data_IF_505703451925
#
_entry.id   IF_505703451925
#
_cell.length_a   1.000
_cell.length_b   1.000
_cell.length_c   1.000
_cell.angle_alpha   90.00
_cell.angle_beta   90.00
_cell.angle_gamma   90.00
#
_symmetry.space_group_name_H-M   'P 1'
#
loop_
_entity.id
_entity.type
_entity.pdbx_description
1 polymer ?
#
# COMPACT_ATOMS: atom_id res chain seq x y z
N UNK A 1 3.80 -5.36 8.51
CA UNK A 1 3.72 -4.12 9.39
C UNK A 1 3.34 -4.66 11.03
N UNK A 2 3.76 -3.32 12.01
CA UNK A 2 3.04 -4.03 13.19
C UNK A 2 1.77 -4.44 13.15
N UNK A 3 1.38 -5.98 13.65
CA UNK A 3 0.24 -6.12 14.06
C UNK A 3 -0.31 -6.59 15.38
N UNK A 4 0.79 -5.59 16.28
CA UNK A 4 0.06 -5.38 17.60
C UNK A 4 -0.51 -4.41 17.80
N UNK A 5 0.03 -3.46 16.84
CA UNK A 5 -0.45 -2.04 17.28
C UNK A 5 -0.56 -1.00 15.64
N UNK A 6 -1.84 -0.78 15.81
CA UNK A 6 -2.38 0.34 14.32
C UNK A 6 -1.83 1.46 14.90
N UNK A 7 -1.77 2.49 13.82
CA UNK A 7 -1.30 3.46 13.26
C UNK A 7 -2.14 4.56 13.92
N UNK A 8 -2.60 5.38 15.12
CA UNK A 8 -3.58 6.49 15.72
C UNK A 8 -3.06 7.84 16.07
N UNK A 9 -2.68 8.78 15.27
CA UNK A 9 -2.38 9.96 15.55
C UNK A 9 -2.78 10.44 17.10
N UNK A 10 -2.12 10.97 17.56
CA UNK A 10 -2.61 12.02 18.66
C UNK A 10 -3.47 13.21 18.50
N UNK A 11 -4.88 13.26 18.75
CA UNK A 11 -5.40 14.24 18.61
C UNK A 11 -5.69 15.25 19.99
N UNK A 12 -5.62 16.68 19.61
CA UNK A 12 -6.90 17.38 20.72
C UNK A 12 -7.58 17.29 21.29
N UNK A 13 -7.83 16.89 23.01
CA UNK A 13 -8.76 16.82 23.66
C UNK A 13 -9.47 14.91 22.91
N UNK A 14 -8.81 14.24 22.74
CA UNK A 14 -9.42 12.78 22.18
C UNK A 14 -9.55 12.21 23.84
N UNK A 15 -9.31 12.38 24.60
CA UNK A 15 -9.16 11.97 25.78
C UNK A 15 -10.83 12.28 26.73
N UNK A 16 -11.31 13.57 26.29
CA UNK A 16 -12.62 13.66 26.72
C UNK A 16 -13.69 13.19 25.86
N UNK A 17 -13.58 12.05 24.71
CA UNK A 17 -14.44 11.65 24.51
C UNK A 17 -15.47 10.98 24.92
N UNK A 18 -16.79 11.11 25.12
CA UNK A 18 -17.18 9.96 25.72
C UNK A 18 -17.78 8.43 25.50
N UNK A 19 -17.87 8.87 23.92
CA UNK A 19 -17.90 7.54 23.55
C UNK A 19 -17.26 6.79 23.09
N UNK A 20 -16.97 5.38 21.74
CA UNK A 20 -15.58 4.49 21.96
C UNK A 20 -14.89 4.62 20.94
N UNK A 21 -13.71 4.69 21.13
CA UNK A 21 -12.56 5.00 20.15
C UNK A 21 -12.40 3.52 19.63
N UNK A 22 -12.21 3.09 18.47
CA UNK A 22 -11.86 1.46 17.73
C UNK A 22 -10.91 1.82 16.97
N UNK A 23 -9.77 1.14 16.88
CA UNK A 23 -8.64 1.36 15.55
C UNK A 23 -9.24 -0.09 14.56
N UNK A 24 -9.54 -0.16 13.37
CA UNK A 24 -10.06 -1.74 12.93
C UNK A 24 -9.20 -2.84 13.42
N UNK A 25 -7.44 -2.44 13.31
CA UNK A 25 -6.93 -3.65 13.43
C UNK A 25 -7.20 -4.63 14.68
N UNK A 26 -7.60 -3.43 15.57
CA UNK A 26 -8.14 -4.50 16.59
C UNK A 26 -9.83 -4.56 17.52
N UNK A 27 -10.25 -4.65 16.09
CA UNK A 27 -12.03 -4.84 16.41
C UNK A 27 -12.03 -5.63 17.31
N UNK A 28 -13.14 -4.95 18.04
CA UNK A 28 -14.09 -5.72 19.45
C UNK A 28 -15.24 -6.17 19.17
N UNK A 29 -15.39 -7.62 19.78
CA UNK A 29 -16.69 -8.88 19.48
C UNK A 29 -17.74 -8.34 20.12
N UNK A 30 -17.77 -7.20 20.74
CA UNK A 30 -18.28 -6.86 21.64
C UNK A 30 -19.47 -5.39 21.00
N UNK A 31 -18.87 -5.22 19.82
CA UNK A 31 -19.12 -3.64 19.38
C UNK A 31 -20.41 -4.28 18.74
N UNK A 32 -21.48 -3.12 19.28
CA UNK A 32 -22.72 -2.90 18.60
C UNK A 32 -22.40 -1.66 18.03
N UNK A 33 -23.29 -1.40 17.02
CA UNK A 33 -23.21 -0.33 15.98
C UNK A 33 -24.95 0.29 15.75
N UNK A 34 -25.90 -0.38 16.27
CA UNK A 34 -26.98 -0.06 16.04
C UNK A 34 -28.09 0.51 16.32
N UNK A 35 -28.29 1.90 15.72
CA UNK A 35 -28.72 3.11 15.97
C UNK A 35 -27.61 4.27 17.24
N UNK A 36 -25.88 4.09 16.16
CA UNK A 36 -24.94 5.14 16.42
C UNK A 36 -24.54 5.49 15.59
N UNK A 37 -24.10 7.21 16.10
CA UNK A 37 -23.61 7.54 14.71
C UNK A 37 -22.05 7.56 14.90
N UNK A 38 -21.61 7.47 13.94
CA UNK A 38 -20.03 6.67 13.79
C UNK A 38 -19.09 7.93 12.58
N UNK A 39 -18.17 8.09 13.37
CA UNK A 39 -17.12 8.59 12.70
C UNK A 39 -16.03 7.73 11.96
N UNK A 40 -15.70 7.50 10.90
CA UNK A 40 -14.64 6.95 10.26
C UNK A 40 -13.74 8.28 9.51
N UNK A 41 -12.39 7.76 10.51
CA UNK A 41 -11.28 8.79 10.35
C UNK A 41 -10.38 8.35 9.13
N UNK A 42 -10.00 9.09 8.08
CA UNK A 42 -9.15 8.16 6.68
C UNK A 42 -9.97 8.13 5.86
N UNK A 43 -9.32 8.06 4.91
CA UNK A 43 -9.99 7.48 3.27
C UNK A 43 -9.43 6.18 2.95
N UNK A 44 -8.42 5.47 3.47
CA UNK A 44 -7.46 4.53 2.87
C UNK A 44 -8.53 3.25 2.34
N UNK A 45 -7.98 2.16 2.15
CA UNK A 45 -8.89 0.56 1.83
C UNK A 45 -9.22 0.33 3.48
N UNK A 46 -9.06 0.65 3.94
CA UNK A 46 -9.70 -0.05 5.36
C UNK A 46 -10.79 1.16 5.67
N UNK A 47 -11.17 2.41 5.15
CA UNK A 47 -12.56 3.32 5.18
C UNK A 47 -13.09 2.63 4.13
N UNK A 48 -12.58 2.37 2.69
CA UNK A 48 -13.63 1.48 1.73
C UNK A 48 -14.48 0.25 2.08
N UNK A 49 -13.28 -0.48 3.64
CA UNK A 49 -13.77 -1.93 3.17
C UNK A 49 -15.28 -1.89 4.53
N UNK A 50 -14.70 -1.11 5.09
CA UNK A 50 -15.38 -0.97 6.77
C UNK A 50 -16.75 -0.43 6.43
N UNK A 51 -16.34 0.84 5.89
CA UNK A 51 -17.84 2.26 5.70
C UNK A 51 -19.08 1.32 5.10
N UNK A 52 -18.87 0.28 3.73
CA UNK A 52 -19.71 -0.07 3.02
C UNK A 52 -20.73 -1.41 4.56
N UNK A 53 -19.53 -1.88 4.99
CA UNK A 53 -19.81 -2.96 5.53
C UNK A 53 -20.67 -2.68 6.66
N UNK A 54 -20.36 -1.51 7.12
CA UNK A 54 -21.36 -1.11 8.31
C UNK A 54 -22.86 0.23 8.29
N UNK A 55 -22.51 0.87 7.04
CA UNK A 55 -23.35 1.73 6.91
C UNK A 55 -24.99 1.29 7.03
N UNK A 56 -25.40 -0.22 6.51
CA UNK A 56 -26.56 -0.60 7.37
C UNK A 56 -27.21 -1.31 8.64
N UNK A 57 -25.79 -1.04 9.55
CA UNK A 57 -26.02 -1.72 10.31
C UNK A 57 -25.81 -0.25 11.75
N UNK A 58 -25.56 0.92 11.37
CA UNK A 58 -25.65 1.78 12.21
C UNK A 58 -26.70 2.71 11.85
N UNK A 59 -26.75 3.96 12.68
CA UNK A 59 -27.57 5.42 12.47
C UNK A 59 -27.14 5.79 11.18
N UNK A 60 -25.71 6.16 11.27
CA UNK A 60 -25.10 6.42 9.82
C UNK A 60 -23.85 6.84 10.39
N UNK A 61 -23.23 6.72 9.27
CA UNK A 61 -21.68 6.52 9.14
C UNK A 61 -20.81 7.66 8.56
N UNK A 62 -19.99 9.06 9.47
CA UNK A 62 -19.61 9.76 8.48
C UNK A 62 -17.81 9.61 8.41
N UNK A 63 -17.80 9.76 6.99
CA UNK A 63 -16.04 9.56 6.65
C UNK A 63 -15.76 10.56 6.89
N UNK A 64 -14.36 10.84 8.01
CA UNK A 64 -13.97 12.13 8.01
C UNK A 64 -12.09 12.15 7.16
N UNK A 65 -12.19 12.73 6.31
CA UNK A 65 -10.90 12.42 6.03
C UNK A 65 -10.34 13.77 5.91
N UNK A 66 -8.56 13.99 5.53
CA UNK A 66 -8.00 14.98 5.42
C UNK A 66 -7.26 15.31 3.85
N UNK A 67 -7.34 13.87 3.17
CA UNK A 67 -7.02 13.94 2.17
C UNK A 67 -8.29 13.08 1.20
N UNK A 68 -8.32 13.20 -0.09
CA UNK A 68 -9.32 12.29 -0.47
C UNK A 68 -8.25 11.53 -1.22
N UNK A 69 -8.80 9.96 -1.60
CA UNK A 69 -8.09 8.95 -2.43
C UNK A 69 -9.05 8.85 -3.48
N UNK A 70 -8.66 8.17 -4.56
CA UNK A 70 -9.14 7.55 -5.67
C UNK A 70 -9.47 6.07 -5.43
N UNK A 71 -10.65 6.09 -5.46
CA UNK A 71 -11.76 4.89 -5.55
C UNK A 71 -11.78 4.43 -7.16
N UNK A 72 -11.89 2.62 -7.10
CA UNK A 72 -12.14 2.21 -8.74
C UNK A 72 -12.94 0.98 -7.83
N UNK A 73 -13.99 1.04 -9.23
CA UNK A 73 -14.89 -0.38 -8.83
C UNK A 73 -15.39 -1.06 -9.67
N UNK A 74 -15.78 -1.95 -9.32
CA UNK A 74 -15.98 -3.17 -10.58
C UNK A 74 -16.84 -4.35 -9.80
N UNK A 75 -17.27 -5.38 -10.49
CA UNK A 75 -17.67 -6.93 -10.10
C UNK A 75 -16.54 -7.48 -9.29
N UNK A 76 -16.89 -8.04 -8.00
CA UNK A 76 -15.65 -8.76 -7.08
C UNK A 76 -15.85 -10.24 -7.77
N UNK A 77 -15.39 -10.58 -9.29
CA UNK A 77 -15.10 -11.38 -9.40
C UNK A 77 -14.29 -11.45 -11.16
N UNK A 78 -14.05 -12.58 -11.71
CA UNK A 78 -13.62 -12.30 -13.10
C UNK A 78 -13.74 -13.19 -14.06
N UNK A 79 -14.59 -11.68 -15.10
CA UNK A 79 -15.47 -12.44 -16.00
C UNK A 79 -14.78 -13.24 -17.07
N UNK A 80 -13.77 -13.13 -17.18
CA UNK A 80 -12.47 -13.89 -18.36
C UNK A 80 -12.56 -15.57 -17.66
N UNK A 81 -12.36 -15.39 -16.45
CA UNK A 81 -12.49 -16.72 -16.15
C UNK A 81 -13.93 -17.38 -15.71
N UNK A 82 -14.72 -16.89 -16.09
CA UNK A 82 -16.45 -17.23 -15.79
C UNK A 82 -16.32 -18.07 -17.01
N UNK A 83 -16.16 -17.01 -18.18
CA UNK A 83 -16.62 -17.17 -19.61
C UNK A 83 -15.54 -18.71 -19.86
N UNK A 84 -14.02 -18.65 -19.25
CA UNK A 84 -13.20 -19.55 -19.90
C UNK A 84 -13.30 -21.13 -19.19
N UNK A 85 -14.51 -21.16 -18.06
CA UNK A 85 -14.83 -21.99 -16.96
C UNK A 85 -16.14 -22.53 -17.90
N UNK A 86 -16.80 -21.63 -18.43
CA UNK A 86 -18.24 -22.04 -19.40
C UNK A 86 -17.92 -22.50 -20.52
N UNK A 87 -16.04 -22.60 -21.16
CA UNK A 87 -16.01 -22.86 -22.09
C UNK A 87 -15.14 -24.41 -22.30
N UNK A 88 -15.44 -24.69 -21.24
CA UNK A 88 -15.18 -26.32 -20.03
C UNK A 88 -13.13 -25.91 -20.87
N UNK A 89 -12.66 -25.01 -20.81
CA UNK A 89 -11.14 -24.66 -20.69
C UNK A 89 -10.36 -25.18 -19.38
N UNK A 90 -9.64 -25.97 -19.53
CA UNK A 90 -8.58 -26.55 -18.16
C UNK A 90 -8.08 -25.12 -17.22
N UNK A 91 -8.40 -26.12 -15.77
CA UNK A 91 -8.06 -24.95 -14.84
C UNK A 91 -6.77 -24.20 -14.97
N UNK A 92 -5.76 -24.86 -15.10
CA UNK A 92 -4.56 -24.11 -15.43
C UNK A 92 -4.33 -23.63 -16.61
N UNK A 93 -4.72 -23.46 -17.92
CA UNK A 93 -5.15 -22.51 -18.99
C UNK A 93 -6.09 -21.43 -18.33
N UNK A 94 -6.84 -21.49 -17.58
CA UNK A 94 -7.56 -20.55 -16.76
C UNK A 94 -6.64 -19.77 -15.82
N UNK A 95 -6.02 -20.13 -15.01
CA UNK A 95 -5.26 -18.90 -14.17
C UNK A 95 -4.10 -18.47 -15.11
N UNK A 96 -3.21 -19.32 -15.70
CA UNK A 96 -2.29 -18.56 -16.52
C UNK A 96 -2.92 -17.52 -17.65
N UNK A 97 -3.97 -17.50 -18.38
CA UNK A 97 -4.50 -16.84 -19.21
C UNK A 97 -5.17 -15.50 -18.25
N UNK A 98 -5.83 -15.96 -17.42
CA UNK A 98 -6.53 -14.55 -16.74
C UNK A 98 -5.36 -14.13 -15.77
N UNK A 99 -3.98 -14.60 -15.03
CA UNK A 99 -2.92 -14.07 -14.73
C UNK A 99 -2.46 -12.84 -15.46
N UNK A 100 -2.17 -13.58 -17.06
CA UNK A 100 -1.21 -12.89 -17.81
C UNK A 100 -2.17 -11.55 -18.39
N UNK A 101 -3.80 -11.08 -18.24
CA UNK A 101 -4.76 -10.19 -18.87
C UNK A 101 -4.26 -9.49 -17.42
N UNK A 102 -4.72 -9.81 -16.18
CA UNK A 102 -5.01 -9.19 -15.01
C UNK A 102 -3.62 -8.23 -15.26
N UNK A 103 -2.19 -8.68 -15.10
CA UNK A 103 -0.87 -8.04 -15.13
C UNK A 103 -0.66 -7.05 -16.19
N UNK A 104 -1.27 -7.81 -17.42
CA UNK A 104 -1.17 -6.85 -18.87
C UNK A 104 -1.85 -5.36 -18.99
N UNK A 105 -3.52 -5.68 -18.17
CA UNK A 105 -4.02 -4.79 -18.07
C UNK A 105 -3.47 -3.53 -16.67
N UNK A 106 -3.28 -4.52 -15.57
CA UNK A 106 -2.65 -3.38 -14.48
C UNK A 106 -1.49 -2.60 -15.43
N UNK A 107 -0.48 -2.81 -15.71
CA UNK A 107 0.47 -2.49 -16.02
C UNK A 107 -0.04 -1.47 -17.00
N UNK A 108 -0.58 -1.71 -18.39
CA UNK A 108 -1.25 -0.60 -19.10
C UNK A 108 -2.00 0.71 -18.48
N UNK A 109 -2.62 0.21 -16.99
CA UNK A 109 -3.71 1.57 -16.58
C UNK A 109 -1.96 1.97 -15.55
N UNK A 110 -1.17 0.96 -14.82
CA UNK A 110 -0.26 2.00 -14.34
C UNK A 110 0.39 3.22 -14.58
N UNK A 111 0.77 2.79 -16.47
CA UNK A 111 1.77 3.55 -17.18
C UNK A 111 0.60 4.55 -17.84
N UNK A 112 -0.26 4.65 -18.12
CA UNK A 112 -1.43 5.37 -18.22
C UNK A 112 -1.41 6.67 -17.04
N UNK A 113 -1.13 6.13 -16.07
CA UNK A 113 -1.59 6.96 -14.66
C UNK A 113 0.07 7.49 -14.60
N UNK A 114 1.28 7.73 -15.08
CA UNK A 114 2.57 8.12 -15.19
C UNK A 114 2.32 8.99 -16.25
N UNK A 115 2.23 8.33 -17.87
CA UNK A 115 1.75 9.42 -19.24
C UNK A 115 0.75 10.32 -19.24
N UNK A 116 -0.45 10.08 -18.76
CA UNK A 116 -1.62 10.95 -18.71
C UNK A 116 -2.39 10.83 -18.17
N UNK A 117 -1.99 11.40 -16.10
CA UNK A 117 -2.61 11.38 -14.96
C UNK A 117 -3.66 11.69 -15.13
N UNK A 118 -4.03 13.49 -15.97
CA UNK A 118 -5.24 14.20 -15.82
C UNK A 118 -6.11 13.35 -16.56
N UNK A 119 -6.01 12.17 -17.28
CA UNK A 119 -7.01 11.84 -18.39
C UNK A 119 -7.73 10.35 -17.26
N UNK A 120 -7.01 9.34 -16.44
CA UNK A 120 -6.97 8.95 -15.26
C UNK A 120 -7.48 9.03 -14.75
N UNK A 121 -7.50 10.53 -13.99
CA UNK A 121 -8.61 11.16 -12.83
C UNK A 121 -9.31 11.71 -13.79
N UNK A 122 -9.76 12.14 -14.31
CA UNK A 122 -10.94 12.42 -15.25
C UNK A 122 -11.47 10.91 -14.95
N UNK A 123 -11.82 9.91 -15.92
CA UNK A 123 -12.25 8.70 -15.67
C UNK A 123 -12.70 8.46 -14.23
N UNK A 124 -11.71 8.20 -13.47
CA UNK A 124 -11.53 7.54 -11.80
C UNK A 124 -12.92 8.20 -11.11
N UNK A 125 -13.17 9.91 -11.93
CA UNK A 125 -13.84 10.95 -10.52
C UNK A 125 -14.99 10.63 -11.44
N UNK A 126 -15.26 10.44 -12.47
CA UNK A 126 -16.45 10.31 -13.61
C UNK A 126 -17.12 9.13 -13.55
N UNK A 127 -16.38 7.70 -12.84
CA UNK A 127 -17.11 6.66 -12.34
C UNK A 127 -17.61 6.87 -10.64
N UNK A 128 -16.71 7.88 -10.14
CA UNK A 128 -17.48 8.12 -9.08
C UNK A 128 -18.78 8.91 -8.93
N UNK A 129 -19.03 10.09 -10.07
CA UNK A 129 -19.84 10.94 -10.20
C UNK A 129 -21.01 10.13 -10.74
N UNK A 130 -21.42 8.78 -11.49
CA UNK A 130 -22.54 7.95 -11.92
C UNK A 130 -22.81 7.43 -11.25
N UNK A 131 -21.99 7.15 -10.06
CA UNK A 131 -22.71 6.34 -8.40
C UNK A 131 -23.11 6.85 -7.24
N UNK A 132 -23.24 8.47 -7.36
CA UNK A 132 -23.29 9.69 -6.36
C UNK A 132 -24.77 9.78 -6.74
N UNK A 133 -25.53 10.35 -5.55
CA UNK A 133 -26.33 11.23 -5.57
C UNK A 133 -26.38 13.31 -6.80
N UNK A 134 -27.05 13.30 -7.30
CA UNK A 134 -26.94 14.38 -7.89
C UNK A 134 -26.67 15.81 -7.37
N UNK A 135 -25.60 16.28 -7.57
CA UNK A 135 -25.35 17.70 -6.91
C UNK A 135 -24.39 17.32 -5.52
N UNK A 136 -23.80 16.48 -5.80
CA UNK A 136 -23.43 15.50 -4.57
C UNK A 136 -21.52 16.65 -4.81
N UNK A 137 -20.81 16.95 -3.85
CA UNK A 137 -19.66 17.58 -4.38
C UNK A 137 -18.00 16.84 -4.00
N UNK A 138 -18.65 15.81 -5.62
CA UNK A 138 -17.35 15.33 -5.86
C UNK A 138 -15.56 15.45 -5.67
N UNK A 139 -15.65 16.80 -5.97
CA UNK A 139 -14.42 17.79 -6.16
C UNK A 139 -13.92 17.88 -4.87
N UNK A 140 -14.73 18.15 -3.70
CA UNK A 140 -14.23 18.51 -2.26
C UNK A 140 -13.88 17.27 -2.06
N UNK A 141 -14.81 15.64 -2.51
CA UNK A 141 -15.08 14.73 -1.23
C UNK A 141 -14.21 13.76 -2.52
N UNK A 142 -13.69 13.51 -3.24
CA UNK A 142 -13.06 12.38 -4.22
C UNK A 142 -12.01 12.86 -4.95
N UNK A 143 -11.05 14.45 -5.08
CA UNK A 143 -10.22 14.66 -5.96
C UNK A 143 -8.62 14.45 -4.68
N UNK A 144 -7.88 13.95 -5.12
CA UNK A 144 -6.73 13.65 -4.01
C UNK A 144 -6.02 15.09 -5.07
N UNK A 145 -4.89 15.46 -4.10
CA UNK A 145 -3.79 15.89 -4.73
C UNK A 145 -2.66 15.41 -5.34
N UNK A 146 -2.79 13.89 -5.50
CA UNK A 146 -1.60 13.82 -6.15
C UNK A 146 -2.12 12.69 -7.08
N UNK A 147 -1.45 12.47 -8.17
CA UNK A 147 -1.98 11.49 -9.42
C UNK A 147 -2.00 10.17 -9.62
N UNK A 148 -2.99 9.27 -10.25
CA UNK A 148 -3.65 8.02 -9.60
C UNK A 148 -2.61 7.12 -9.96
N UNK A 149 -2.15 6.22 -9.11
CA UNK A 149 -1.53 5.08 -8.49
C UNK A 149 -0.20 5.31 -7.95
N UNK A 150 0.14 6.98 -7.22
CA UNK A 150 1.17 7.14 -6.60
C UNK A 150 0.89 7.19 -5.07
N UNK A 151 -0.59 6.66 -5.28
CA UNK A 151 -0.47 5.74 -4.07
C UNK A 151 -1.67 4.83 -4.48
N UNK A 152 -1.90 3.76 -3.96
CA UNK A 152 -3.05 2.61 -3.84
C UNK A 152 -4.47 3.35 -4.52
N UNK A 153 -4.91 2.97 -5.23
CA UNK A 153 -6.52 2.94 -5.42
C UNK A 153 -7.13 2.33 -4.51
N UNK A 154 -8.19 2.34 -3.75
CA UNK A 154 -9.12 1.80 -3.35
C UNK A 154 -10.23 1.29 -4.04
N UNK A 155 -9.93 0.16 -4.01
CA UNK A 155 -10.95 -0.79 -4.77
C UNK A 155 -12.62 -1.11 -4.17
N UNK A 156 -13.85 -0.73 -4.63
CA UNK A 156 -14.75 -0.16 -3.89
C UNK A 156 -15.70 -1.71 -4.97
N UNK A 157 -15.81 -2.66 -4.46
CA UNK A 157 -16.93 -4.06 -5.29
C UNK A 157 -18.28 -2.90 -5.01
N UNK A 158 -18.67 -3.35 -6.38
CA UNK A 158 -19.51 -3.41 -6.90
C UNK A 158 -20.34 -2.39 -6.11
N UNK A 159 -19.60 -0.39 -6.20
CA UNK A 159 -19.97 0.37 -5.72
C UNK A 159 -20.83 0.43 -4.11
N UNK A 160 -20.55 -0.47 -3.29
CA UNK A 160 -20.86 -0.77 -1.99
C UNK A 160 -21.08 0.37 -1.13
N UNK A 161 -19.66 1.17 -1.26
CA UNK A 161 -19.34 2.69 -0.25
C UNK A 161 -20.44 3.92 -1.32
N UNK A 162 -20.70 3.78 -2.29
CA UNK A 162 -21.42 4.81 -2.89
C UNK A 162 -22.99 4.64 -3.26
N UNK A 163 -23.49 3.23 -3.15
CA UNK A 163 -24.86 2.77 -2.67
C UNK A 163 -24.98 3.44 -1.17
N UNK A 164 -24.23 3.22 -0.15
CA UNK A 164 -24.45 3.33 1.13
C UNK A 164 -24.53 5.16 1.02
N UNK A 165 -23.86 6.11 0.82
CA UNK A 165 -24.19 7.19 0.14
C UNK A 165 -25.21 7.93 -0.16
N UNK A 166 -25.60 7.02 -1.40
CA UNK A 166 -27.12 7.23 -2.04
C UNK A 166 -28.16 6.81 -1.43
N UNK A 167 -28.06 6.04 -0.65
CA UNK A 167 -29.19 5.64 0.47
C UNK A 167 -29.12 6.44 1.77
N UNK A 168 -28.18 7.35 1.59
CA UNK A 168 -28.56 8.30 3.20
C UNK A 168 -27.79 7.87 4.14
N UNK A 169 -26.96 6.15 4.21
CA UNK A 169 -26.29 6.05 5.65
C UNK A 169 -24.95 6.08 6.07
N UNK A 170 -24.60 6.70 4.71
CA UNK A 170 -23.05 7.34 4.74
C UNK A 170 -22.85 8.42 3.81
N UNK A 171 -21.76 9.15 4.41
CA UNK A 171 -21.34 10.48 3.91
C UNK A 171 -20.04 10.85 4.26
N UNK A 172 -19.51 11.74 3.19
CA UNK A 172 -18.17 12.18 3.10
C UNK A 172 -18.06 13.74 3.55
N UNK A 173 -17.12 13.75 4.39
CA UNK A 173 -16.03 14.95 5.23
C UNK A 173 -14.73 15.01 4.97
N UNK A 174 -14.87 16.22 3.51
CA UNK A 174 -12.98 16.07 3.71
C UNK A 174 -12.70 17.55 4.50
N UNK A 175 -12.06 17.69 5.37
CA UNK A 175 -11.77 18.30 6.48
C UNK A 175 -10.84 17.96 7.57
N UNK A 176 -10.06 18.71 8.03
CA UNK A 176 -8.84 18.67 9.10
C UNK A 176 -9.92 18.57 10.67
N UNK A 177 -9.49 17.29 11.65
CA UNK A 177 -9.72 17.47 13.00
C UNK A 177 -8.72 18.52 13.83
N UNK A 178 -9.53 19.80 14.36
CA UNK A 178 -9.63 20.52 15.22
C UNK A 178 -9.34 20.16 16.67
N UNK A 179 -10.38 19.74 16.81
CA UNK A 179 -10.28 19.05 18.55
C UNK A 179 -11.16 17.79 18.15
N UNK A 180 -10.92 16.93 19.42
CA UNK A 180 -12.22 15.85 19.96
C UNK A 180 -13.35 16.61 20.60
N UNK A 181 -14.06 16.71 20.88
CA UNK A 181 -15.06 17.03 21.82
C UNK A 181 -16.07 15.89 22.82
N UNK A 182 -16.58 16.28 23.87
CA UNK A 182 -17.29 15.22 24.38
C UNK A 182 -17.97 14.48 24.08
N UNK A 183 -18.57 14.85 22.23
CA UNK A 183 -20.06 13.91 22.11
C UNK A 183 -19.25 14.03 20.41
N UNK A 184 -18.10 13.87 19.50
CA UNK A 184 -17.72 13.57 18.73
C UNK A 184 -16.27 14.62 18.65
N UNK A 185 -16.61 15.19 17.20
CA UNK A 185 -15.08 16.09 16.60
C UNK A 185 -15.69 17.71 16.28
N UNK A 186 -14.81 18.04 16.70
CA UNK A 186 -14.82 20.08 15.60
C UNK A 186 -13.68 19.70 14.76
N UNK A 187 -14.38 20.24 13.52
CA UNK A 187 -13.80 20.45 12.34
C UNK A 187 -12.46 21.63 12.23
N UNK A 188 -11.72 21.79 11.60
CA UNK A 188 -11.01 23.37 11.93
C UNK A 188 -11.76 24.40 10.34
N UNK A 189 -12.84 23.76 10.08
CA UNK A 189 -13.89 24.98 9.36
C UNK A 189 -15.00 24.87 10.65
N UNK A 190 -14.86 24.55 11.51
CA UNK A 190 -15.68 24.72 12.45
C UNK A 190 -16.67 24.08 12.68
N UNK A 191 -17.41 22.81 11.48
CA UNK A 191 -18.49 21.98 11.47
C UNK A 191 -18.05 21.11 13.01
N UNK A 192 -19.19 20.87 13.52
CA UNK A 192 -19.12 19.82 14.67
C UNK A 192 -19.63 18.24 14.06
N UNK A 193 -18.97 17.49 14.52
CA UNK A 193 -19.40 15.75 13.95
C UNK A 193 -19.81 15.27 15.21
N UNK A 194 -20.91 14.81 15.29
CA UNK A 194 -21.20 13.88 16.38
C UNK A 194 -20.81 12.52 16.18
N UNK A 195 -20.92 11.88 17.18
CA UNK A 195 -19.95 10.12 17.39
C UNK A 195 -20.82 10.08 18.75
N UNK A 196 -21.12 8.92 18.27
CA UNK A 196 -21.12 7.75 19.76
C UNK A 196 -19.81 6.79 19.43
N UNK A 197 -19.17 6.91 18.16
CA UNK A 197 -18.31 5.65 17.70
C UNK A 197 -17.50 6.01 17.25
N UNK A 198 -16.33 6.16 17.27
CA UNK A 198 -14.89 6.76 16.32
C UNK A 198 -14.02 5.44 15.87
N UNK A 199 -13.88 5.22 14.39
CA UNK A 199 -13.18 4.19 13.75
C UNK A 199 -11.98 5.23 13.69
N UNK A 200 -10.87 4.58 13.82
CA UNK A 200 -9.79 4.68 13.12
C UNK A 200 -9.00 4.62 12.30
N UNK A 201 -9.12 4.80 11.16
CA UNK A 201 -9.03 3.73 9.84
C UNK A 201 -8.03 4.64 9.31
N UNK A 202 -6.59 4.91 10.33
CA UNK A 202 -5.42 5.56 10.29
C UNK A 202 -4.48 5.07 9.35
N UNK A 203 -4.75 3.76 9.36
CA UNK A 203 -3.75 2.82 8.73
C UNK A 203 -2.60 2.07 9.64
N UNK A 204 -1.09 1.79 9.43
CA UNK A 204 -0.69 0.89 10.46
C UNK A 204 1.10 1.28 10.49
N UNK A 205 1.39 1.06 11.50
CA UNK A 205 3.14 1.09 11.65
C UNK A 205 3.90 0.19 10.76
N UNK A 206 4.50 1.08 10.29
CA UNK A 206 5.68 -0.36 8.96
C UNK A 206 6.63 -0.52 10.24
N UNK A 207 6.75 -2.00 9.84
CA UNK A 207 7.49 -2.92 10.77
C UNK A 207 8.80 -3.06 9.58
N UNK A 208 9.83 -2.47 9.42
CA UNK A 208 10.75 -2.63 8.58
C UNK A 208 12.03 -4.06 9.47
N UNK A 209 11.58 -5.07 8.62
CA UNK A 209 12.10 -6.64 8.96
C UNK A 209 11.63 -6.92 10.32
N UNK A 210 10.29 -6.77 9.93
CA UNK A 210 9.72 -7.19 11.32
C UNK A 210 9.78 -7.24 12.96
N UNK A 211 10.69 -6.03 13.53
CA UNK A 211 11.19 -5.27 14.94
C UNK A 211 12.01 -5.84 15.46
N UNK A 212 12.76 -6.57 14.32
CA UNK A 212 14.14 -7.85 14.44
C UNK A 212 15.02 -6.77 14.95
N UNK A 213 16.05 -7.34 16.25
CA UNK A 213 16.91 -6.28 16.50
C UNK A 213 18.41 -7.01 15.89
N UNK A 214 18.87 -6.26 15.11
CA UNK A 214 20.26 -7.10 14.03
C UNK A 214 21.11 -6.38 14.30
N UNK A 215 22.63 -7.47 14.50
CA UNK A 215 23.59 -7.28 14.84
C UNK A 215 24.62 -7.72 13.97
N UNK A 216 26.11 -6.57 13.69
CA UNK A 216 26.87 -7.04 12.89
C UNK A 216 27.86 -7.30 13.49
N UNK A 217 28.93 -8.22 13.74
CA UNK A 217 29.98 -8.55 14.58
C UNK A 217 29.79 -7.45 16.08
N UNK A 218 28.88 -8.02 16.62
CA UNK A 218 28.52 -7.37 17.50
C UNK A 218 28.01 -5.91 17.99
N UNK A 219 27.65 -5.06 16.80
CA UNK A 219 27.50 -3.83 16.94
C UNK A 219 26.02 -3.97 16.43
N UNK A 220 25.21 -2.81 16.86
CA UNK A 220 23.81 -3.00 16.17
C UNK A 220 23.70 -2.38 14.79
N UNK A 221 22.95 -2.88 13.79
CA UNK A 221 22.91 -2.89 12.79
C UNK A 221 21.71 -1.66 12.14
N UNK A 222 22.55 -0.42 11.99
CA UNK A 222 21.03 0.04 10.99
C UNK A 222 21.08 -0.01 9.66
N UNK A 223 20.46 -0.54 9.11
CA UNK A 223 19.48 -0.63 7.69
C UNK A 223 19.74 0.67 7.17
N UNK A 224 19.99 1.83 7.68
CA UNK A 224 19.64 3.17 6.42
C UNK A 224 20.85 3.74 5.86
N UNK A 225 21.98 3.11 6.91
CA UNK A 225 23.19 3.48 6.49
C UNK A 225 23.39 2.37 5.37
N UNK A 226 22.88 1.78 4.75
CA UNK A 226 23.14 0.80 3.82
C UNK A 226 22.26 1.18 2.66
N UNK A 227 23.10 0.54 1.46
CA UNK A 227 22.74 0.31 0.04
C UNK A 227 21.38 -0.91 -0.03
N UNK A 228 20.66 -0.82 -0.67
CA UNK A 228 19.89 -2.39 -1.48
C UNK A 228 20.44 -2.52 -2.71
N UNK A 229 20.93 -4.11 -2.42
CA UNK A 229 21.05 -4.58 -3.92
C UNK A 229 19.90 -4.96 -4.24
N UNK A 230 19.43 -4.97 -5.51
CA UNK A 230 18.12 -5.08 -5.98
C UNK A 230 17.10 -5.20 -5.02
N UNK A 231 16.69 -4.36 -3.94
CA UNK A 231 15.88 -4.45 -3.23
C UNK A 231 15.88 -5.48 -2.40
N UNK A 232 16.46 -6.50 -2.35
CA UNK A 232 16.82 -7.61 -1.70
C UNK A 232 17.71 -8.03 -0.91
N UNK A 233 19.26 -7.46 -1.06
CA UNK A 233 20.20 -7.78 0.02
C UNK A 233 20.48 -5.95 0.12
N UNK A 234 21.45 -6.22 0.86
CA UNK A 234 22.52 -4.71 1.69
C UNK A 234 23.64 -4.45 1.81
N UNK A 235 24.49 -3.78 1.09
CA UNK A 235 25.68 -3.57 1.16
C UNK A 235 26.42 -3.35 2.51
N UNK A 236 27.53 -4.30 2.24
CA UNK A 236 28.22 -4.68 3.85
C UNK A 236 27.74 -5.55 4.68
N UNK A 237 26.42 -6.49 4.40
CA UNK A 237 25.33 -7.20 5.64
C UNK A 237 25.41 -8.41 4.64
N UNK A 238 26.44 -9.49 5.02
CA UNK A 238 26.58 -10.83 4.92
C UNK A 238 25.12 -11.92 5.17
N UNK A 239 24.66 -12.41 4.03
CA UNK A 239 23.74 -13.77 3.78
C UNK A 239 22.43 -13.28 4.41
N UNK A 240 21.97 -11.54 4.49
CA UNK A 240 20.79 -11.56 5.27
C UNK A 240 19.84 -11.17 3.70
N UNK A 241 18.67 -11.11 4.12
CA UNK A 241 17.80 -11.44 2.25
C UNK A 241 16.53 -11.16 3.07
N UNK A 242 16.23 -10.09 2.02
CA UNK A 242 14.84 -9.23 2.55
C UNK A 242 13.64 -9.34 1.53
N UNK A 243 12.62 -10.21 1.62
CA UNK A 243 11.51 -10.37 0.64
C UNK A 243 10.48 -9.11 0.83
N UNK A 244 10.21 -8.42 -0.62
CA UNK A 244 9.59 -7.26 -0.01
C UNK A 244 9.20 -7.60 -1.40
N UNK A 245 7.69 -6.79 -1.76
CA UNK A 245 6.97 -6.91 -3.22
C UNK A 245 6.58 -5.71 -3.93
N UNK A 246 5.85 -5.84 -4.94
CA UNK A 246 5.02 -4.39 -5.93
C UNK A 246 4.22 -3.43 -5.03
N UNK A 247 4.54 -2.06 -5.18
CA UNK A 247 3.25 -1.31 -4.86
C UNK A 247 2.06 -1.52 -5.25
N UNK A 248 2.51 -1.87 -6.64
CA UNK A 248 0.99 -1.65 -7.61
C UNK A 248 1.18 -3.43 -8.44
N UNK A 249 1.57 -4.51 -7.74
CA UNK A 249 1.63 -5.56 -8.41
C UNK A 249 1.34 -6.48 -6.98
N UNK A 250 1.24 -7.93 -7.50
CA UNK A 250 0.53 -8.62 -6.19
C UNK A 250 2.39 -9.00 -5.68
N UNK A 251 2.21 -9.16 -4.54
CA UNK A 251 3.96 -9.05 -3.94
C UNK A 251 4.10 -10.33 -4.11
N UNK A 252 3.72 -11.47 -4.13
CA UNK A 252 4.01 -12.98 -4.37
C UNK A 252 4.64 -13.03 -5.75
N UNK A 253 4.50 -12.39 -7.03
CA UNK A 253 5.55 -12.51 -8.20
C UNK A 253 6.74 -11.98 -7.65
N UNK A 254 7.08 -11.17 -7.16
CA UNK A 254 8.42 -10.90 -6.58
C UNK A 254 9.02 -11.75 -5.68
N UNK A 255 8.08 -12.36 -4.68
CA UNK A 255 8.70 -13.52 -4.03
C UNK A 255 9.61 -14.74 -4.93
N UNK A 256 8.47 -15.15 -5.90
CA UNK A 256 8.71 -16.41 -6.85
C UNK A 256 10.44 -15.97 -7.29
N UNK A 257 10.35 -14.58 -8.19
CA UNK A 257 11.74 -13.86 -8.95
C UNK A 257 12.92 -14.04 -7.93
N UNK A 258 12.33 -13.43 -6.22
CA UNK A 258 13.73 -13.41 -5.54
C UNK A 258 14.15 -14.98 -5.03
N UNK A 259 13.21 -15.91 -4.84
CA UNK A 259 13.46 -17.12 -4.07
C UNK A 259 14.21 -17.66 -5.33
N UNK A 260 13.69 -17.97 -6.84
CA UNK A 260 15.12 -18.68 -7.81
C UNK A 260 16.03 -17.76 -7.70
N UNK A 261 16.27 -16.64 -7.62
CA UNK A 261 17.66 -16.22 -7.65
C UNK A 261 18.32 -16.47 -6.46
N UNK A 262 17.79 -17.06 -5.73
CA UNK A 262 18.65 -17.20 -4.39
C UNK A 262 19.12 -18.92 -4.53
N UNK A 263 18.19 -19.40 -4.77
CA UNK A 263 18.50 -21.01 -5.04
C UNK A 263 19.88 -20.56 -6.13
N UNK A 264 19.93 -20.24 -7.34
CA UNK A 264 20.84 -19.86 -8.16
C UNK A 264 22.09 -19.08 -7.56
N UNK A 265 22.13 -18.30 -6.23
CA UNK A 265 22.66 -17.65 -5.49
C UNK A 265 23.40 -18.68 -4.69
N UNK A 266 22.77 -19.56 -3.94
CA UNK A 266 23.57 -20.53 -3.36
C UNK A 266 24.29 -21.97 -3.72
N UNK A 267 23.62 -22.18 -4.47
CA UNK A 267 24.01 -22.95 -5.30
C UNK A 267 25.47 -22.41 -5.64
N UNK A 268 25.65 -21.48 -6.61
CA UNK A 268 26.96 -20.49 -6.89
C UNK A 268 27.85 -20.55 -5.82
N UNK A 269 27.67 -20.27 -4.72
CA UNK A 269 28.20 -20.44 -3.23
C UNK A 269 28.67 -21.53 -3.31
N UNK A 270 27.59 -22.83 -3.54
CA UNK A 270 28.19 -24.15 -2.98
C UNK A 270 29.52 -24.44 -4.11
N UNK A 271 29.22 -23.93 -5.30
CA UNK A 271 30.63 -24.41 -6.42
C UNK A 271 31.47 -23.38 -6.24
N UNK A 272 31.76 -22.45 -5.96
CA UNK A 272 32.77 -21.48 -5.41
C UNK A 272 33.49 -22.14 -4.01
N UNK A 273 32.80 -22.88 -2.92
CA UNK A 273 33.48 -23.22 -1.95
C UNK A 273 33.24 -21.65 -1.10
N UNK A 274 31.68 -20.82 -1.21
CA UNK A 274 31.88 -19.90 -0.73
C UNK A 274 30.98 -20.17 1.00
N UNK A 275 31.62 -19.46 2.01
CA UNK A 275 30.38 -19.46 2.95
C UNK A 275 29.41 -18.13 2.98
N UNK A 276 30.33 -17.02 2.78
CA UNK A 276 29.60 -15.71 2.82
C UNK A 276 29.27 -15.15 1.46
N UNK A 277 28.65 -14.10 1.31
CA UNK A 277 28.22 -13.46 0.41
C UNK A 277 27.57 -12.17 0.78
N UNK A 278 28.31 -10.82 0.20
CA UNK A 278 27.97 -9.72 1.03
C UNK A 278 28.05 -8.79 -0.08
N UNK A 279 26.81 -8.18 -0.46
CA UNK A 279 26.84 -6.97 -1.67
C UNK A 279 27.36 -5.89 -1.47
N UNK A 280 28.72 -5.33 -2.40
CA UNK A 280 29.61 -4.36 -2.09
C UNK A 280 29.05 -3.65 -3.78
N UNK A 281 29.48 -2.39 -3.13
CA UNK A 281 29.21 -1.14 -4.32
C UNK A 281 30.83 -1.42 -5.26
N UNK A 282 30.56 -1.63 -6.58
CA UNK A 282 31.84 -1.70 -7.60
C UNK A 282 32.34 -0.20 -7.67
N UNK A 283 33.77 -0.19 -8.14
CA UNK A 283 34.43 1.08 -8.00
C UNK A 283 33.83 1.89 -9.20
N UNK A 284 32.67 1.08 -10.51
CA UNK A 284 31.75 2.20 -11.05
C UNK A 284 31.16 2.71 -10.38
N UNK A 285 30.77 2.21 -9.22
CA UNK A 285 29.13 2.03 -8.93
C UNK A 285 29.65 3.69 -7.08
N UNK A 286 30.70 4.02 -7.04
CA UNK A 286 31.43 4.10 -6.22
C UNK A 286 30.46 6.33 -6.12
N UNK A 287 30.75 6.76 -6.99
CA UNK A 287 29.95 8.43 -7.44
C UNK A 287 28.41 7.88 -7.74
N UNK A 288 27.43 6.92 -7.53
CA UNK A 288 26.37 6.60 -7.78
C UNK A 288 25.20 7.60 -7.28
N UNK A 289 24.56 8.42 -7.60
CA UNK A 289 23.51 9.19 -6.94
C UNK A 289 22.74 7.72 -6.34
N UNK A 290 22.54 8.22 -4.68
CA UNK A 290 21.76 7.67 -3.87
C UNK A 290 20.72 8.27 -2.93
N UNK A 291 19.57 7.89 -3.23
CA UNK A 291 18.57 8.15 -3.05
C UNK A 291 17.57 7.79 -1.46
N UNK A 292 16.81 8.16 -1.26
CA UNK A 292 15.52 7.19 -0.92
C UNK A 292 15.12 5.70 -0.91
N UNK A 293 14.78 4.94 -0.26
CA UNK A 293 14.34 3.67 -0.83
C UNK A 293 13.40 3.35 -2.13
N UNK A 294 12.54 4.71 -1.67
CA UNK A 294 11.50 4.77 -2.44
C UNK A 294 11.62 6.32 -3.24
N UNK A 295 11.58 6.39 -3.99
CA UNK A 295 11.34 7.89 -5.08
C UNK A 295 10.20 8.13 -4.20
N UNK A 296 9.75 9.33 -3.58
CA UNK A 296 8.36 10.22 -2.74
C UNK A 296 7.79 10.73 -4.32
N UNK A 297 8.05 10.97 -5.49
CA UNK A 297 7.43 11.37 -6.49
C UNK A 297 7.10 10.42 -7.60
N UNK A 298 7.43 8.90 -7.50
CA UNK A 298 6.76 7.98 -7.59
C UNK A 298 5.66 7.07 -6.65
N UNK A 299 6.00 7.36 -5.26
CA UNK A 299 5.17 6.32 -4.42
C UNK A 299 5.55 7.21 -3.38
N UNK A 300 4.23 7.48 -2.63
CA UNK A 300 4.60 8.53 -1.42
C UNK A 300 3.61 8.11 -0.13
N UNK A 301 2.79 7.00 0.12
CA UNK A 301 1.59 6.74 1.17
C UNK A 301 2.13 7.39 2.26
N UNK A 302 1.73 7.84 3.13
CA UNK A 302 1.73 8.58 4.69
C UNK A 302 2.81 7.34 5.39
N UNK A 303 2.27 6.00 5.46
CA UNK A 303 2.76 5.21 6.46
C UNK A 303 4.34 4.72 5.97
N UNK A 304 4.77 5.09 4.32
CA UNK A 304 5.79 4.58 4.20
C UNK A 304 6.72 6.25 4.55
N UNK A 305 6.48 7.15 4.25
CA UNK A 305 7.10 8.73 4.27
C UNK A 305 7.24 8.59 5.85
N UNK A 306 6.35 8.05 6.98
CA UNK A 306 6.75 8.32 8.59
C UNK A 306 7.94 7.26 8.42
N UNK A 307 7.91 6.35 7.99
CA UNK A 307 8.89 5.36 8.10
C UNK A 307 10.32 4.90 7.34
N UNK A 308 10.31 6.06 6.03
CA UNK A 308 11.42 6.16 4.99
C UNK A 308 12.91 5.86 5.05
N UNK A 309 13.20 6.85 6.62
CA UNK A 309 14.22 7.15 7.17
C UNK A 309 14.55 5.96 7.81
N UNK A 310 13.88 4.87 8.43
CA UNK A 310 14.57 3.05 8.55
C UNK A 310 14.77 2.53 7.89
N UNK A 311 14.53 2.75 6.44
CA UNK A 311 14.43 1.87 5.23
C UNK A 311 15.74 1.93 4.76
N UNK A 312 16.79 1.13 3.73
CA UNK A 312 17.79 1.52 3.30
C UNK A 312 17.96 2.23 2.08
N UNK A 313 19.42 2.73 1.74
CA UNK A 313 18.56 3.53 0.64
C UNK A 313 18.83 3.16 -0.50
N UNK A 314 18.80 3.43 -1.57
CA UNK A 314 18.71 3.41 -2.70
C UNK A 314 19.51 3.88 -4.20
N UNK A 315 20.48 3.08 -4.90
CA UNK A 315 21.08 4.08 -5.79
C UNK A 315 20.34 4.16 -7.09
N UNK A 316 21.06 5.01 -8.29
CA UNK A 316 20.53 5.12 -9.47
C UNK A 316 20.63 4.66 -10.51
N UNK A 317 21.20 3.19 -10.40
CA UNK A 317 21.32 2.12 -11.47
C UNK A 317 20.61 0.98 -10.74
N UNK A 318 19.87 0.13 -11.61
CA UNK A 318 18.89 -1.51 -11.62
C UNK A 318 19.75 -2.39 -10.44
N UNK A 319 20.47 -2.41 -10.34
CA UNK A 319 21.12 -3.04 -9.49
C UNK A 319 21.14 -2.48 -8.05
N UNK A 320 21.10 -1.51 -7.52
CA UNK A 320 21.30 -0.61 -6.70
C UNK A 320 19.92 -0.55 -6.25
N UNK A 321 18.70 -0.65 -6.46
CA UNK A 321 16.76 -0.43 -6.32
C UNK A 321 15.95 -1.45 -6.62
N UNK A 322 14.76 -1.37 -5.33
CA UNK A 322 13.47 -1.85 -5.80
C UNK A 322 13.13 -1.24 -7.24
N UNK A 323 13.11 -1.92 -8.53
CA UNK A 323 12.59 -1.04 -9.41
C UNK A 323 10.97 -0.79 -9.39
N UNK A 324 10.41 -1.73 -8.64
CA UNK A 324 8.70 -1.32 -8.24
C UNK A 324 8.28 -1.98 -10.04
N UNK A 325 9.16 -2.59 -11.37
CA UNK A 325 8.54 -3.10 -12.80
C UNK A 325 8.68 -4.59 -12.67
N UNK A 326 7.80 -5.18 -12.53
CA UNK A 326 7.95 -6.52 -12.69
C UNK A 326 7.98 -6.95 -14.25
N UNK A 327 7.66 -6.01 -14.93
CA UNK A 327 8.04 -6.58 -16.14
C UNK A 327 9.18 -6.60 -16.66
N UNK A 328 10.07 -5.81 -16.21
CA UNK A 328 11.58 -5.38 -16.13
C UNK A 328 12.05 -6.93 -15.39
N UNK A 329 11.73 -6.81 -13.71
CA UNK A 329 12.22 -7.48 -12.88
C UNK A 329 12.44 -9.18 -13.74
N UNK A 330 10.87 -9.06 -13.90
CA UNK A 330 10.70 -10.90 -14.68
C UNK A 330 11.94 -11.21 -15.38
N UNK A 331 12.34 -10.63 -16.27
CA UNK A 331 13.23 -10.75 -17.11
C UNK A 331 14.57 -10.76 -16.80
N UNK A 332 15.07 -9.40 -15.77
CA UNK A 332 16.83 -8.83 -15.10
C UNK A 332 16.69 -9.64 -14.15
N UNK A 333 15.76 -10.63 -13.33
CA UNK A 333 16.09 -11.27 -12.00
C UNK A 333 16.71 -12.50 -12.41
N UNK A 334 16.15 -13.34 -13.01
CA UNK A 334 16.80 -14.74 -13.33
C UNK A 334 17.76 -14.47 -14.90
N UNK A 335 17.87 -13.31 -15.48
CA UNK A 335 18.97 -13.11 -16.43
C UNK A 335 20.28 -12.59 -15.25
N UNK A 336 20.21 -12.36 -13.92
CA UNK A 336 21.16 -11.75 -13.33
C UNK A 336 22.58 -12.23 -13.05
N UNK A 337 23.44 -11.59 -13.32
CA UNK A 337 25.38 -12.44 -12.96
C UNK A 337 25.48 -12.13 -11.94
N UNK A 338 25.50 -13.62 -11.27
CA UNK A 338 26.57 -13.66 -9.90
C UNK A 338 27.64 -13.10 -9.56
N UNK A 339 28.50 -12.78 -10.98
CA UNK A 339 29.46 -12.60 -10.93
C UNK A 339 30.28 -11.02 -11.34
N UNK A 340 29.09 -9.80 -11.21
CA UNK A 340 28.81 -8.73 -12.28
C UNK A 340 29.83 -7.99 -10.75
N UNK A 341 30.05 -8.03 -10.02
CA UNK A 341 31.07 -7.58 -9.21
C UNK A 341 29.95 -6.97 -7.73
N UNK A 342 29.24 -6.98 -7.99
CA UNK A 342 28.25 -6.64 -7.17
C UNK A 342 28.16 -7.41 -5.53
N UNK A 343 28.62 -8.84 -5.78
CA UNK A 343 28.93 -9.77 -5.26
C UNK A 343 29.81 -10.15 -4.34
N UNK A 344 30.30 -10.13 -3.21
CA UNK A 344 31.49 -10.44 -2.75
C UNK A 344 31.44 -11.78 -2.36
N UNK A 345 32.59 -12.80 -2.89
CA UNK A 345 32.07 -14.47 -1.72
C UNK A 345 33.32 -14.59 -1.19
N UNK A 346 33.61 -14.96 -0.24
CA UNK A 346 34.32 -15.57 0.70
C UNK A 346 34.26 -17.04 1.31
#
# INVERSE_FOLDING_TARGET
YRHSEGYTPEWPGMDRFQGRIVHPQTWPDDLDLTGKKVICIGSGATTATVVPAIAGQCEHVTVLQRSPTYFWTGRNANELADTLRELEIDETWIHEIVRRKVLHDQQMVTQLAFDEPEMIKTELLNIVRSLLPEGYDVDKHFTPKYRPWQQRLAFVPDGDLFAGISAGKASMVTDEIDTFTETGIRTKSGEELEADVILTATGFNLSVLGDIEFTLDGTPLNLADTVTYRGMMFTGVPNLLWVFGYFRASWTLRADLISDLVCRLLHHMDELGAQRVTPALRSQDADMAIGPWMDPSNFNPNYLMRSMHLLPKAGNKPEWRHTQDYWYEKEALPAADLDDGCLVYE
#
